data_IF_833711988988
#
_entry.id   IF_833711988988
#
_cell.length_a   1.000
_cell.length_b   1.000
_cell.length_c   1.000
_cell.angle_alpha   90.00
_cell.angle_beta   90.00
_cell.angle_gamma   90.00
#
_symmetry.space_group_name_H-M   'P 1'
#
loop_
_entity.id
_entity.type
_entity.pdbx_description
1 polymer ?
#
# COMPACT_ATOMS: atom_id res chain seq x y z
N UNK A 1 16.51 27.94 4.17
CA UNK A 1 16.16 27.28 4.05
C UNK A 1 16.84 26.81 2.25
N UNK A 2 18.06 27.92 2.42
CA UNK A 2 18.51 27.90 1.01
C UNK A 2 20.18 27.43 0.61
N UNK A 3 20.47 27.72 2.32
CA UNK A 3 22.41 28.03 2.24
C UNK A 3 22.25 25.97 2.71
N UNK A 4 23.01 25.43 2.02
CA UNK A 4 23.55 23.78 2.84
C UNK A 4 24.25 24.04 4.05
N UNK A 5 25.51 25.21 4.10
CA UNK A 5 26.08 25.54 5.40
C UNK A 5 25.17 25.49 6.58
N UNK A 6 24.12 26.55 6.57
CA UNK A 6 23.52 26.83 7.07
C UNK A 6 22.17 26.12 7.91
N UNK A 7 22.04 25.17 6.94
CA UNK A 7 21.14 24.30 7.68
C UNK A 7 21.96 23.05 8.12
N UNK A 8 23.15 22.84 7.87
CA UNK A 8 24.55 21.92 8.33
C UNK A 8 24.66 22.39 9.95
N UNK A 9 24.58 23.67 10.29
CA UNK A 9 24.70 24.53 10.93
C UNK A 9 23.27 24.46 12.39
N UNK A 10 22.74 24.43 11.49
CA UNK A 10 20.85 24.27 12.33
C UNK A 10 20.38 23.10 12.61
N UNK A 11 20.87 21.93 12.01
CA UNK A 11 21.47 20.57 12.05
C UNK A 11 22.21 20.15 13.52
N UNK A 12 23.20 20.77 13.57
CA UNK A 12 23.94 20.11 14.38
C UNK A 12 24.08 20.94 15.37
N UNK A 13 23.23 22.25 16.07
CA UNK A 13 22.65 22.83 17.28
C UNK A 13 21.18 21.96 17.49
N UNK A 14 20.73 21.49 16.30
CA UNK A 14 19.52 21.06 16.41
C UNK A 14 18.29 22.38 17.24
N UNK A 15 18.84 23.30 16.01
CA UNK A 15 17.75 24.67 16.35
C UNK A 15 16.82 24.14 14.85
N UNK A 16 16.75 23.74 13.98
CA UNK A 16 15.73 23.87 13.17
C UNK A 16 14.77 22.26 13.30
N UNK A 17 13.50 23.88 13.08
CA UNK A 17 12.03 23.32 13.64
C UNK A 17 11.56 22.52 11.76
N UNK A 18 11.01 21.53 12.46
CA UNK A 18 9.94 20.68 11.90
C UNK A 18 8.57 20.22 12.09
N UNK A 19 7.81 21.01 10.89
CA UNK A 19 6.28 20.39 11.07
C UNK A 19 5.88 19.83 10.16
N UNK A 20 5.05 18.22 10.59
CA UNK A 20 4.73 17.40 9.83
C UNK A 20 2.98 17.32 9.91
N UNK A 21 2.51 17.45 8.38
CA UNK A 21 1.22 17.72 8.46
C UNK A 21 1.09 16.20 7.55
N UNK A 22 -0.47 15.50 8.26
CA UNK A 22 -1.11 14.33 8.03
C UNK A 22 -0.16 13.57 9.19
N UNK A 23 -0.75 13.30 10.54
CA UNK A 23 0.48 12.16 11.19
C UNK A 23 -0.70 10.78 11.50
N UNK A 24 -0.82 10.52 10.53
CA UNK A 24 -1.50 8.97 10.11
C UNK A 24 -0.15 7.90 10.10
N UNK A 25 -0.61 6.99 9.19
CA UNK A 25 0.54 5.68 9.64
C UNK A 25 1.51 5.87 8.94
N UNK A 26 1.92 6.72 8.20
CA UNK A 26 3.48 6.85 7.98
C UNK A 26 3.71 8.06 8.17
N UNK A 27 2.88 9.13 8.38
CA UNK A 27 3.70 10.82 8.63
C UNK A 27 3.77 10.76 10.50
N UNK A 28 3.11 9.87 11.61
CA UNK A 28 3.19 9.81 12.85
C UNK A 28 4.92 9.32 12.77
N UNK A 29 5.40 8.15 12.33
CA UNK A 29 6.53 7.52 12.29
C UNK A 29 7.50 8.52 11.76
N UNK A 30 7.02 9.51 10.47
CA UNK A 30 8.10 10.45 10.26
C UNK A 30 8.40 11.24 11.02
N UNK A 31 7.27 11.96 11.54
CA UNK A 31 7.65 12.92 12.81
C UNK A 31 8.46 12.63 13.99
N UNK A 32 8.31 11.25 14.74
CA UNK A 32 8.61 10.57 15.27
C UNK A 32 10.16 10.45 15.34
N UNK A 33 10.65 10.12 14.00
CA UNK A 33 12.11 9.78 13.83
C UNK A 33 12.88 11.14 13.71
N UNK A 34 11.89 12.87 13.07
CA UNK A 34 12.78 14.19 13.63
C UNK A 34 12.52 14.30 14.99
N UNK A 35 11.93 13.92 15.71
CA UNK A 35 11.74 14.03 16.88
C UNK A 35 12.92 13.73 17.91
N UNK A 36 13.05 12.12 17.37
CA UNK A 36 14.54 11.40 17.43
C UNK A 36 16.05 11.76 17.28
N UNK A 37 15.85 12.30 16.53
CA UNK A 37 17.06 13.35 16.14
C UNK A 37 17.27 14.13 16.95
N UNK A 38 16.66 14.63 17.84
CA UNK A 38 16.57 15.92 18.72
C UNK A 38 15.76 16.99 18.06
N UNK A 39 15.47 17.02 17.13
CA UNK A 39 14.94 18.72 16.55
C UNK A 39 13.43 18.77 17.23
N UNK A 40 12.97 20.05 17.80
CA UNK A 40 11.51 20.11 17.81
C UNK A 40 10.59 20.16 16.99
N UNK A 41 9.90 19.18 16.70
CA UNK A 41 8.90 18.70 15.83
C UNK A 41 7.09 18.88 16.11
N UNK A 42 6.33 19.02 15.50
CA UNK A 42 4.90 19.28 15.64
C UNK A 42 4.33 18.68 14.77
N UNK A 43 3.33 17.53 15.17
CA UNK A 43 2.33 16.90 14.13
C UNK A 43 1.07 18.21 13.86
N UNK A 44 0.63 17.97 12.65
CA UNK A 44 -0.52 18.30 12.19
C UNK A 44 -1.65 17.24 11.76
N UNK A 45 -2.98 17.43 12.52
CA UNK A 45 -3.61 16.16 11.73
C UNK A 45 -4.83 16.86 12.20
N UNK A 46 -6.40 16.88 10.81
CA UNK A 46 -7.84 17.08 11.05
C UNK A 46 -8.46 15.78 12.05
N UNK A 47 -7.95 14.92 12.49
CA UNK A 47 -8.31 14.02 13.49
C UNK A 47 -8.17 14.60 14.72
N UNK A 48 -8.87 15.33 15.45
CA UNK A 48 -9.11 15.65 17.21
C UNK A 48 -8.81 14.56 18.17
N UNK A 49 -9.12 13.49 17.81
CA UNK A 49 -9.29 12.64 18.87
C UNK A 49 -7.74 11.98 18.48
N UNK A 50 -7.25 11.62 17.41
CA UNK A 50 -5.78 11.05 17.06
C UNK A 50 -4.72 12.30 17.66
N UNK A 51 -4.83 13.63 17.71
CA UNK A 51 -4.09 14.52 18.67
C UNK A 51 -4.37 14.38 19.80
N UNK A 52 -5.48 14.47 20.70
CA UNK A 52 -5.48 14.37 21.51
C UNK A 52 -5.04 12.96 22.70
N UNK A 53 -5.10 11.65 22.08
CA UNK A 53 -4.18 10.56 22.37
C UNK A 53 -2.70 10.97 22.45
N UNK A 54 -2.29 11.55 21.28
CA UNK A 54 -0.49 11.78 20.82
C UNK A 54 -0.08 12.53 22.25
N UNK A 55 -1.12 13.70 22.59
CA UNK A 55 -0.78 14.57 23.91
C UNK A 55 -1.13 14.31 25.01
N UNK A 56 -1.81 13.19 24.99
CA UNK A 56 -2.30 12.48 26.63
C UNK A 56 -1.27 11.53 27.03
N UNK A 57 -0.22 11.14 25.87
CA UNK A 57 0.70 9.91 26.12
C UNK A 57 0.26 8.52 25.47
N UNK A 58 -0.71 8.65 24.64
CA UNK A 58 -0.86 7.25 24.18
C UNK A 58 -0.36 6.98 22.55
N UNK A 59 -0.04 6.51 22.86
CA UNK A 59 0.78 5.81 21.02
C UNK A 59 -0.23 5.01 20.43
N UNK A 60 -0.80 5.45 19.13
CA UNK A 60 -1.67 5.32 18.20
C UNK A 60 -1.39 3.48 17.52
N UNK A 61 -0.55 3.50 17.12
CA UNK A 61 -0.12 2.71 16.48
C UNK A 61 0.43 1.50 16.63
N UNK A 62 -0.39 0.30 17.51
CA UNK A 62 0.32 -0.27 18.22
C UNK A 62 0.98 -1.69 17.53
N UNK A 63 0.02 -1.58 16.31
CA UNK A 63 1.12 -2.42 15.56
C UNK A 63 2.52 -2.25 15.03
N UNK A 64 3.16 -1.13 14.84
CA UNK A 64 4.10 -1.02 14.78
C UNK A 64 5.16 -0.78 15.62
N UNK A 65 6.22 -2.22 15.18
CA UNK A 65 7.07 -2.27 16.38
C UNK A 65 8.18 -1.24 16.66
N UNK A 66 8.30 -1.03 17.92
CA UNK A 66 9.38 0.00 18.37
C UNK A 66 9.51 1.50 18.27
N UNK A 67 8.22 1.97 17.62
CA UNK A 67 7.97 3.43 17.61
C UNK A 67 7.19 3.51 18.55
N UNK A 68 6.61 2.50 19.56
CA UNK A 68 5.91 2.95 20.96
C UNK A 68 7.66 3.82 21.73
N UNK A 69 8.57 2.90 22.07
CA UNK A 69 9.59 3.36 22.56
C UNK A 69 10.21 4.89 22.58
N UNK A 70 9.98 4.96 20.95
CA UNK A 70 10.35 6.09 20.27
C UNK A 70 9.66 7.25 20.54
N UNK A 71 8.05 7.17 20.65
CA UNK A 71 7.04 7.98 20.89
C UNK A 71 7.42 8.05 22.57
N UNK A 72 7.23 7.31 23.56
CA UNK A 72 7.51 7.95 24.66
C UNK A 72 8.66 8.37 25.09
N UNK A 73 9.57 8.11 24.78
CA UNK A 73 11.24 9.10 24.69
C UNK A 73 11.11 10.49 24.24
N UNK A 74 10.33 10.44 23.18
CA UNK A 74 10.16 12.25 22.00
C UNK A 74 8.79 12.81 23.46
N UNK A 75 8.18 12.52 23.20
CA UNK A 75 6.83 12.47 24.41
C UNK A 75 8.03 13.36 26.17
N UNK A 76 8.45 12.40 26.66
CA UNK A 76 8.97 12.57 27.49
C UNK A 76 9.98 13.91 27.66
N UNK A 77 10.94 14.06 26.60
CA UNK A 77 11.85 15.00 26.58
C UNK A 77 11.06 16.40 25.68
N UNK A 78 10.33 16.02 25.59
CA UNK A 78 9.31 17.42 24.81
C UNK A 78 10.04 17.86 23.39
N UNK A 79 10.51 16.71 22.53
CA UNK A 79 10.65 16.97 21.46
C UNK A 79 9.49 16.67 20.34
N UNK A 80 8.39 16.03 20.83
CA UNK A 80 7.46 16.03 19.85
C UNK A 80 5.95 16.38 20.44
N UNK A 81 4.91 16.80 19.81
CA UNK A 81 3.57 17.73 20.14
C UNK A 81 2.70 17.73 19.37
N UNK A 82 1.50 16.98 19.38
CA UNK A 82 0.57 17.40 18.21
C UNK A 82 -0.50 18.72 18.10
N UNK A 83 -0.91 18.75 17.41
CA UNK A 83 -2.40 20.31 17.39
C UNK A 83 -2.93 19.70 16.00
N UNK A 84 -4.55 20.31 16.23
CA UNK A 84 -5.11 20.53 14.98
C UNK A 84 -5.11 21.89 14.11
N UNK A 85 -4.49 22.99 14.83
CA UNK A 85 -4.32 24.17 14.44
C UNK A 85 -2.74 24.49 13.66
N UNK A 86 -3.24 24.63 12.27
CA UNK A 86 -1.89 24.69 11.06
C UNK A 86 -1.68 25.96 11.25
N UNK A 87 -2.31 26.90 10.98
CA UNK A 87 -1.96 28.18 11.42
C UNK A 87 -1.16 28.79 12.74
N UNK A 88 -1.00 27.93 14.56
CA UNK A 88 -0.29 27.85 14.77
C UNK A 88 1.35 27.23 14.89
N UNK A 89 1.13 25.67 14.12
CA UNK A 89 2.51 25.21 13.51
C UNK A 89 3.15 25.53 12.90
N UNK A 90 2.70 25.86 11.69
CA UNK A 90 3.60 26.23 10.83
C UNK A 90 4.68 27.79 10.15
N UNK A 91 3.97 28.50 11.16
CA UNK A 91 4.71 29.81 11.02
C UNK A 91 6.20 29.81 11.81
N UNK A 92 5.80 28.85 12.70
CA UNK A 92 7.07 28.66 13.57
C UNK A 92 8.16 27.20 13.03
N UNK A 93 8.09 27.14 11.98
CA UNK A 93 8.41 25.73 11.42
C UNK A 93 9.68 26.01 10.18
N UNK A 94 10.96 25.32 10.00
CA UNK A 94 11.45 25.74 9.28
C UNK A 94 10.85 24.98 7.88
N UNK A 95 10.67 23.64 8.32
CA UNK A 95 10.93 22.48 7.42
C UNK A 95 9.33 22.11 7.47
N UNK A 96 8.85 21.93 6.51
CA UNK A 96 7.00 21.40 6.68
C UNK A 96 6.98 19.69 5.85
N UNK A 97 7.41 18.89 5.85
CA UNK A 97 6.76 17.54 5.73
C UNK A 97 4.97 17.31 5.52
N UNK A 98 4.58 16.98 4.16
CA UNK A 98 3.21 16.78 3.41
C UNK A 98 3.22 15.12 3.67
N UNK A 99 2.34 14.30 4.55
CA UNK A 99 2.19 13.02 4.31
C UNK A 99 0.83 12.47 4.58
N UNK A 100 -0.12 13.28 3.74
CA UNK A 100 -1.57 13.39 3.24
C UNK A 100 -1.85 11.78 2.59
N UNK A 101 -3.18 11.63 2.82
CA UNK A 101 -3.82 10.63 1.86
C UNK A 101 -3.93 11.17 0.51
N UNK A 102 -3.76 10.33 -0.54
CA UNK A 102 -4.15 10.27 -1.96
C UNK A 102 -4.90 9.72 -2.42
N UNK A 103 -5.94 9.36 -2.40
CA UNK A 103 -7.20 8.09 -2.29
C UNK A 103 -7.14 8.38 -4.08
N UNK A 104 -8.16 7.45 -4.50
CA UNK A 104 -8.65 7.09 -5.79
C UNK A 104 -10.15 7.70 -5.59
N UNK A 105 -10.68 8.34 -6.53
CA UNK A 105 -12.26 8.33 -6.57
C UNK A 105 -12.73 7.20 -7.60
N UNK A 106 -14.05 6.53 -7.69
CA UNK A 106 -15.12 5.85 -8.37
C UNK A 106 -14.49 5.66 -9.71
N UNK A 107 -13.79 6.70 -10.70
CA UNK A 107 -13.78 6.51 -11.52
C UNK A 107 -12.32 6.29 -11.77
N UNK A 108 -11.27 6.05 -11.13
CA UNK A 108 -10.24 5.58 -11.20
C UNK A 108 -9.09 6.64 -11.13
N UNK A 109 -9.69 7.92 -10.91
CA UNK A 109 -8.85 9.47 -10.98
C UNK A 109 -8.30 9.56 -9.46
N UNK A 110 -6.71 9.92 -9.54
CA UNK A 110 -6.16 10.93 -7.89
C UNK A 110 -6.69 11.54 -7.45
N UNK A 111 -7.31 11.68 -6.30
CA UNK A 111 -7.51 12.85 -5.49
C UNK A 111 -6.86 13.23 -4.48
N UNK A 112 -6.13 14.75 -4.61
CA UNK A 112 -5.18 15.62 -3.92
C UNK A 112 -6.26 16.27 -3.45
N UNK A 113 -7.39 16.98 -3.28
CA UNK A 113 -7.88 17.53 -2.49
C UNK A 113 -7.11 18.06 -1.12
N UNK A 114 -7.05 16.94 -0.10
CA UNK A 114 -6.01 16.99 0.78
C UNK A 114 -4.59 18.34 1.10
N UNK A 115 -4.03 17.63 0.16
CA UNK A 115 -2.57 18.26 -0.43
C UNK A 115 -2.76 20.01 -1.17
N UNK A 116 -3.98 20.09 -1.88
CA UNK A 116 -4.67 21.20 -2.42
C UNK A 116 -5.09 21.96 -1.15
N UNK A 117 -5.84 21.49 -0.86
CA UNK A 117 -6.15 22.54 1.13
C UNK A 117 -4.92 22.93 1.54
N UNK A 118 -4.35 22.13 1.77
CA UNK A 118 -2.73 22.37 2.36
C UNK A 118 -2.13 23.50 1.78
N UNK A 119 -1.77 23.22 0.09
CA UNK A 119 -1.28 24.13 0.14
C UNK A 119 -1.71 25.67 0.00
N UNK A 120 -2.91 25.59 -0.33
CA UNK A 120 -3.78 26.85 0.09
C UNK A 120 -3.63 27.64 1.05
N UNK A 121 -3.75 26.88 2.47
CA UNK A 121 -3.54 27.28 3.37
C UNK A 121 -2.09 27.47 3.81
N UNK A 122 -0.75 26.81 3.09
CA UNK A 122 -0.11 27.16 3.43
C UNK A 122 1.08 28.17 2.43
N UNK A 123 0.32 28.80 1.61
CA UNK A 123 0.31 30.11 1.06
C UNK A 123 0.15 31.61 2.12
N UNK A 124 -0.81 31.39 2.89
CA UNK A 124 -1.29 31.83 4.00
C UNK A 124 -0.41 32.40 4.86
N UNK A 125 0.06 31.26 5.39
CA UNK A 125 0.49 30.80 7.13
C UNK A 125 2.17 30.35 6.86
N UNK A 126 2.65 29.87 5.62
CA UNK A 126 4.22 29.30 5.34
C UNK A 126 4.83 30.60 5.73
N UNK A 127 6.34 30.39 6.52
CA UNK A 127 6.98 31.72 6.77
C UNK A 127 7.79 31.38 5.38
N UNK A 128 8.58 33.00 4.93
CA UNK A 128 9.56 32.82 4.40
C UNK A 128 10.68 31.90 4.65
N UNK A 129 11.62 31.64 3.24
CA UNK A 129 12.58 30.74 3.78
C UNK A 129 12.69 30.14 4.29
N UNK A 130 11.04 29.04 4.13
CA UNK A 130 10.86 28.04 4.90
C UNK A 130 11.16 26.79 3.98
N UNK A 131 11.03 25.67 3.62
CA UNK A 131 11.02 24.46 3.02
C UNK A 131 10.34 23.17 3.32
N UNK A 132 9.42 23.06 1.86
CA UNK A 132 8.51 22.00 2.16
C UNK A 132 8.37 20.75 1.22
N UNK A 133 8.86 19.43 2.10
CA UNK A 133 8.88 18.07 1.39
C UNK A 133 7.46 17.20 1.25
N UNK A 134 7.28 16.99 0.17
CA UNK A 134 5.92 15.96 -0.15
C UNK A 134 6.60 14.73 0.16
N UNK A 135 6.12 13.86 1.03
CA UNK A 135 6.45 12.60 1.25
C UNK A 135 5.02 11.66 0.51
N UNK A 136 3.85 12.50 0.50
CA UNK A 136 2.67 11.79 -0.26
C UNK A 136 2.89 11.12 -1.75
N UNK A 137 2.20 9.75 -1.69
CA UNK A 137 2.14 9.38 -2.96
C UNK A 137 1.58 10.15 -4.30
N UNK A 138 2.39 10.79 -5.38
CA UNK A 138 1.88 11.82 -6.33
C UNK A 138 2.04 11.60 -7.87
N UNK A 139 1.21 11.89 -8.43
CA UNK A 139 1.92 12.05 -10.31
C UNK A 139 3.08 12.46 -10.50
N UNK A 140 3.99 12.38 -11.77
CA UNK A 140 4.58 13.33 -12.17
C UNK A 140 4.18 14.32 -12.57
N UNK A 141 4.89 15.74 -12.07
CA UNK A 141 4.64 16.71 -12.36
C UNK A 141 3.51 17.64 -11.52
N UNK A 142 2.70 16.94 -10.42
CA UNK A 142 1.48 17.42 -9.20
C UNK A 142 2.45 18.66 -8.74
N UNK A 143 3.90 18.87 -8.13
CA UNK A 143 4.59 19.56 -7.60
C UNK A 143 4.85 20.60 -8.56
N UNK A 144 5.65 20.56 -9.65
CA UNK A 144 5.55 21.66 -10.90
C UNK A 144 4.24 22.02 -11.26
N UNK A 145 3.52 21.37 -11.58
CA UNK A 145 2.15 21.86 -12.47
C UNK A 145 1.15 22.43 -11.57
N UNK A 146 0.93 22.25 -9.92
CA UNK A 146 0.05 22.74 -9.64
C UNK A 146 0.29 23.19 -7.99
N UNK A 147 1.09 22.22 -6.96
CA UNK A 147 1.46 22.72 -6.06
C UNK A 147 1.84 24.13 -5.64
N UNK A 148 3.02 24.12 -6.50
CA UNK A 148 3.89 25.42 -6.33
C UNK A 148 2.86 26.36 -6.84
N UNK A 149 2.08 26.28 -6.96
CA UNK A 149 1.07 27.74 -7.75
C UNK A 149 0.17 27.79 -6.61
N UNK A 150 -0.30 27.02 -5.79
CA UNK A 150 -1.08 26.90 -4.61
C UNK A 150 -0.45 27.48 -3.53
N UNK A 151 0.25 26.91 -3.03
CA UNK A 151 1.72 27.48 -2.07
C UNK A 151 1.92 29.28 -2.46
N UNK A 152 2.27 29.49 -3.88
CA UNK A 152 2.63 30.59 -4.10
C UNK A 152 1.62 31.68 -4.51
N UNK A 153 0.22 31.73 -4.18
CA UNK A 153 -1.32 32.42 -4.20
C UNK A 153 -1.32 33.57 -4.21
N UNK A 154 -0.62 33.93 -2.75
CA UNK A 154 -0.71 35.01 -2.13
C UNK A 154 0.72 36.12 -2.22
N UNK A 155 1.31 35.79 -3.03
CA UNK A 155 2.23 36.69 -3.64
C UNK A 155 3.56 36.65 -2.48
N UNK A 156 3.10 36.39 -1.14
CA UNK A 156 4.31 36.89 -0.23
C UNK A 156 5.32 35.84 -0.43
N UNK A 157 4.96 34.60 -1.12
CA UNK A 157 6.20 33.14 -1.53
C UNK A 157 6.53 33.32 -2.74
N UNK A 158 7.73 33.12 -3.48
CA UNK A 158 8.09 32.96 -4.66
C UNK A 158 9.13 31.42 -4.66
N UNK A 159 8.59 30.89 -5.13
CA UNK A 159 9.77 29.27 -5.68
C UNK A 159 10.97 29.90 -5.67
N UNK A 160 12.17 29.22 -5.17
CA UNK A 160 13.24 29.44 -5.47
C UNK A 160 14.12 30.60 -4.99
N UNK A 161 13.22 31.82 -4.44
CA UNK A 161 13.61 33.20 -3.66
C UNK A 161 13.36 32.97 -2.46
N UNK A 162 12.59 33.04 -1.78
CA UNK A 162 11.91 32.68 -0.47
C UNK A 162 11.12 31.63 -0.15
N UNK A 163 10.64 30.48 -0.97
CA UNK A 163 9.98 29.62 -0.47
C UNK A 163 10.45 28.08 -1.59
N UNK A 164 10.63 27.46 -0.97
CA UNK A 164 11.60 26.35 -1.37
C UNK A 164 10.60 24.65 -1.65
N UNK A 165 10.56 23.91 -2.27
CA UNK A 165 9.67 22.64 -2.44
C UNK A 165 10.38 21.38 -2.63
N UNK A 166 10.56 20.39 -2.36
CA UNK A 166 11.35 18.91 -2.85
C UNK A 166 10.00 17.46 -2.43
N UNK A 167 10.81 16.64 -2.62
CA UNK A 167 10.03 15.40 -2.53
C UNK A 167 10.97 14.11 -2.11
N UNK A 168 10.26 13.75 -0.80
CA UNK A 168 10.92 12.51 -0.34
C UNK A 168 9.77 11.04 -0.61
N UNK A 169 9.40 10.53 -1.04
CA UNK A 169 8.51 9.76 -1.27
C UNK A 169 8.48 8.94 -0.49
N UNK A 170 7.79 7.97 0.23
CA UNK A 170 8.30 6.76 1.03
C UNK A 170 7.60 5.02 0.61
N UNK A 171 8.52 4.12 1.03
CA UNK A 171 8.46 3.10 0.27
C UNK A 171 8.47 2.39 1.67
N UNK A 172 8.35 2.86 2.75
CA UNK A 172 7.30 1.79 4.36
C UNK A 172 6.79 0.92 3.77
N UNK A 173 6.57 -0.21 4.64
CA UNK A 173 5.55 -1.30 4.46
C UNK A 173 4.75 -1.28 6.24
N UNK A 174 3.92 -0.65 6.19
CA UNK A 174 2.84 -0.88 7.19
C UNK A 174 2.86 -2.31 8.07
N UNK A 175 3.27 -2.14 9.22
CA UNK A 175 3.75 -2.92 10.34
C UNK A 175 5.29 -3.15 10.44
N UNK A 176 5.73 -2.69 9.77
CA UNK A 176 7.30 -2.98 9.19
C UNK A 176 8.33 -1.48 9.42
N UNK A 177 7.20 -0.22 9.63
CA UNK A 177 7.93 1.34 9.33
C UNK A 177 9.15 1.51 9.97
N UNK A 178 9.79 0.76 11.16
CA UNK A 178 11.08 1.11 11.47
C UNK A 178 11.94 0.11 11.04
N UNK A 179 11.67 -1.08 10.90
CA UNK A 179 12.56 -1.57 9.71
C UNK A 179 12.98 -1.11 8.77
N UNK A 180 12.04 -0.75 7.91
CA UNK A 180 12.45 -0.10 6.28
C UNK A 180 12.58 1.30 6.60
N UNK A 181 12.73 2.21 7.56
CA UNK A 181 13.31 3.85 7.88
C UNK A 181 14.43 3.04 7.92
N UNK A 182 15.50 2.12 9.16
CA UNK A 182 16.55 1.96 8.81
C UNK A 182 17.25 1.21 8.14
N UNK A 183 16.79 0.53 7.13
CA UNK A 183 17.53 -0.60 5.99
C UNK A 183 17.20 -0.18 4.60
N UNK A 184 16.14 0.78 4.00
CA UNK A 184 15.93 0.86 2.87
C UNK A 184 16.33 2.38 2.31
N UNK A 185 16.86 2.31 0.84
CA UNK A 185 16.86 3.51 0.62
C UNK A 185 15.92 4.89 0.29
N UNK A 186 15.95 5.71 0.39
CA UNK A 186 15.11 6.67 -0.04
C UNK A 186 15.43 7.71 -1.37
N UNK A 187 14.54 8.31 -1.81
CA UNK A 187 14.79 8.75 -3.18
C UNK A 187 14.68 10.44 -2.95
N UNK A 188 15.52 11.50 -2.86
CA UNK A 188 15.30 12.70 -2.84
C UNK A 188 15.10 13.32 -3.92
N UNK A 189 14.37 14.08 -4.09
CA UNK A 189 14.75 14.96 -5.21
C UNK A 189 14.36 16.73 -4.71
N UNK A 190 14.53 17.65 -5.00
CA UNK A 190 14.15 19.02 -5.17
C UNK A 190 13.87 19.92 -6.02
N UNK A 191 13.32 21.01 -5.99
CA UNK A 191 12.93 21.83 -7.40
C UNK A 191 14.26 22.06 -7.97
N UNK A 192 15.48 22.30 -7.35
CA UNK A 192 16.41 22.10 -8.42
C UNK A 192 17.72 21.36 -7.18
N UNK A 193 18.69 21.90 -7.89
CA UNK A 193 19.94 20.46 -7.16
C UNK A 193 20.42 21.26 -5.66
N UNK A 194 20.19 22.60 -5.67
CA UNK A 194 21.08 22.76 -4.53
C UNK A 194 19.81 22.42 -3.11
N UNK A 195 18.39 22.62 -3.58
CA UNK A 195 17.92 22.13 -2.16
C UNK A 195 17.64 20.73 -2.33
N UNK A 196 17.85 19.75 -3.43
CA UNK A 196 18.22 18.28 -3.25
C UNK A 196 19.33 17.77 -1.84
N UNK A 197 20.22 19.00 -2.47
CA UNK A 197 21.50 18.66 -1.48
C UNK A 197 21.34 18.90 0.36
N UNK A 198 20.11 20.20 0.37
CA UNK A 198 19.50 20.35 1.28
C UNK A 198 18.98 18.97 2.20
N UNK A 199 17.61 18.63 1.35
CA UNK A 199 16.99 17.32 1.15
C UNK A 199 17.99 16.30 1.93
N UNK A 200 18.76 16.26 1.54
CA UNK A 200 19.45 14.98 1.53
C UNK A 200 20.32 15.29 2.92
N UNK A 201 20.66 16.20 2.96
CA UNK A 201 21.62 16.89 4.21
C UNK A 201 20.12 16.74 5.96
N UNK A 202 19.27 17.23 5.71
CA UNK A 202 18.01 16.70 6.47
C UNK A 202 17.88 15.71 6.71
N UNK A 203 17.85 14.72 5.57
CA UNK A 203 17.20 13.29 5.69
C UNK A 203 18.74 12.34 6.51
N UNK A 204 19.56 12.73 5.54
CA UNK A 204 20.58 11.99 6.60
C UNK A 204 20.99 11.71 8.07
N UNK A 205 20.86 13.24 8.79
CA UNK A 205 20.89 13.66 10.16
C UNK A 205 19.73 12.67 10.58
N UNK A 206 18.43 12.23 10.20
CA UNK A 206 17.15 11.66 10.61
C UNK A 206 17.53 9.96 10.29
N UNK A 207 17.86 9.39 9.30
CA UNK A 207 17.46 8.35 8.97
C UNK A 207 19.57 7.48 7.89
N UNK A 208 19.61 6.98 8.62
CA UNK A 208 20.77 6.10 8.24
C UNK A 208 21.04 5.04 7.11
N UNK A 209 20.36 5.62 6.17
CA UNK A 209 20.40 4.69 5.00
C UNK A 209 20.50 5.67 3.88
N UNK A 210 20.80 5.19 2.81
CA UNK A 210 21.01 5.34 1.49
C UNK A 210 20.22 6.44 0.76
N UNK A 211 20.64 7.79 1.23
CA UNK A 211 20.14 9.01 -0.18
C UNK A 211 19.84 8.98 -1.40
N UNK A 212 19.04 8.01 -2.21
CA UNK A 212 19.35 8.61 -3.77
C UNK A 212 18.84 9.87 -4.56
N UNK A 213 19.66 10.19 -4.92
CA UNK A 213 19.28 11.90 -5.43
C UNK A 213 18.60 11.64 -6.78
N UNK A 214 18.17 12.79 -7.17
CA UNK A 214 16.82 12.49 -8.03
C UNK A 214 17.33 13.98 -8.57
N UNK A 215 17.24 13.82 -10.27
CA UNK A 215 17.29 15.24 -10.69
C UNK A 215 16.83 16.37 -10.54
N UNK A 216 15.59 15.94 -10.29
CA UNK A 216 14.16 16.93 -9.94
C UNK A 216 13.05 15.85 -9.06
N UNK A 217 11.81 16.46 -8.55
CA UNK A 217 10.69 16.08 -8.42
C UNK A 217 10.04 15.48 -8.81
N UNK A 218 9.44 15.43 -9.75
CA UNK A 218 9.17 14.80 -10.97
C UNK A 218 10.00 13.00 -11.51
N UNK A 219 10.83 13.49 -11.93
CA UNK A 219 12.09 12.11 -11.54
C UNK A 219 11.74 11.13 -10.79
N UNK A 220 11.97 12.06 -9.62
CA UNK A 220 11.59 10.85 -7.85
C UNK A 220 10.10 10.63 -7.64
N UNK A 221 9.31 11.00 -8.36
CA UNK A 221 7.57 10.83 -8.21
C UNK A 221 7.82 9.66 -9.61
N UNK A 222 8.29 9.62 -10.20
CA UNK A 222 7.96 8.88 -11.78
C UNK A 222 8.50 7.12 -11.41
N UNK A 223 10.02 7.31 -10.27
CA UNK A 223 11.02 6.38 -10.32
C UNK A 223 9.45 5.62 -9.05
N UNK A 224 8.95 6.25 -8.23
CA UNK A 224 7.55 5.62 -7.42
C UNK A 224 6.93 4.67 -8.04
N UNK A 225 6.28 5.37 -8.64
CA UNK A 225 5.04 4.75 -9.46
C UNK A 225 5.89 3.68 -10.56
N UNK A 226 6.85 3.97 -11.00
CA UNK A 226 7.17 2.49 -12.17
C UNK A 226 7.75 1.58 -11.21
N UNK A 227 7.91 1.72 -10.05
CA UNK A 227 8.62 0.41 -9.45
C UNK A 227 7.05 -0.41 -9.09
N UNK A 228 5.95 0.47 -8.78
CA UNK A 228 4.94 -0.19 -8.50
C UNK A 228 4.26 -1.02 -9.52
N UNK A 229 3.86 -0.25 -10.77
CA UNK A 229 3.37 -0.46 -12.00
C UNK A 229 4.44 -1.19 -12.66
N UNK A 230 5.66 -1.43 -12.09
CA UNK A 230 6.51 -2.93 -12.76
C UNK A 230 6.07 -3.94 -12.56
N UNK A 231 6.03 -4.10 -10.81
CA UNK A 231 5.23 -5.78 -10.08
C UNK A 231 3.67 -5.45 -10.91
N UNK A 232 2.86 -4.67 -10.67
CA UNK A 232 1.87 -4.96 -11.24
C UNK A 232 1.58 -5.64 -12.81
N UNK A 233 2.07 -4.96 -14.01
CA UNK A 233 2.35 -5.57 -15.13
C UNK A 233 2.17 -7.02 -15.35
N UNK A 234 3.85 -7.10 -14.22
CA UNK A 234 4.56 -8.55 -14.37
C UNK A 234 3.50 -9.61 -13.67
N UNK A 235 2.94 -9.61 -12.70
CA UNK A 235 1.65 -9.95 -12.03
C UNK A 235 0.75 -10.52 -13.06
N UNK A 236 0.21 -9.81 -14.15
CA UNK A 236 -0.68 -9.26 -15.22
C UNK A 236 -0.38 -10.35 -15.84
N UNK A 237 1.02 -10.28 -16.78
CA UNK A 237 1.27 -11.13 -17.29
C UNK A 237 1.73 -12.47 -17.15
N UNK A 238 2.10 -12.81 -15.80
CA UNK A 238 2.14 -13.91 -15.23
C UNK A 238 0.56 -14.68 -15.41
N UNK A 239 -0.12 -13.64 -15.25
CA UNK A 239 -1.86 -14.11 -14.92
C UNK A 239 -2.43 -14.54 -16.42
N UNK A 240 -1.72 -14.18 -17.01
CA UNK A 240 -2.45 -14.19 -18.44
C UNK A 240 -1.78 -15.66 -19.28
N UNK A 241 -0.65 -15.79 -18.62
CA UNK A 241 0.13 -16.91 -19.57
C UNK A 241 -0.64 -18.08 -18.34
N UNK A 242 -0.94 -17.55 -17.49
CA UNK A 242 -1.87 -19.12 -16.60
C UNK A 242 -2.49 -19.55 -16.88
N UNK A 243 -3.66 -18.32 -17.65
CA UNK A 243 -5.03 -18.94 -18.00
C UNK A 243 -4.79 -19.60 -19.24
N UNK A 244 -4.15 -19.12 -20.14
CA UNK A 244 -3.59 -20.42 -21.63
C UNK A 244 -2.53 -21.21 -21.21
N UNK A 245 -2.17 -21.42 -19.64
CA UNK A 245 -1.57 -23.17 -19.62
C UNK A 245 -2.56 -23.73 -18.95
N UNK A 246 -3.59 -23.46 -18.02
CA UNK A 246 -4.63 -24.29 -18.14
C UNK A 246 -4.96 -25.05 -19.08
N UNK A 247 -5.11 -24.01 -20.42
CA UNK A 247 -5.86 -24.82 -21.17
C UNK A 247 -5.03 -25.75 -22.02
N UNK A 248 -3.92 -25.78 -21.98
CA UNK A 248 -2.52 -26.81 -22.39
C UNK A 248 -1.55 -27.63 -21.64
N UNK A 249 -2.82 -27.45 -20.43
CA UNK A 249 -2.41 -29.11 -19.21
C UNK A 249 -1.25 -28.64 -18.80
N UNK A 250 -0.68 -27.31 -18.73
CA UNK A 250 0.74 -26.87 -18.39
C UNK A 250 0.79 -26.20 -16.99
N UNK A 251 1.10 -26.50 -15.98
CA UNK A 251 1.74 -26.27 -14.42
C UNK A 251 2.27 -24.96 -14.90
N UNK A 252 1.74 -23.81 -14.45
CA UNK A 252 2.67 -22.52 -14.41
C UNK A 252 3.54 -22.40 -13.14
N UNK A 253 3.19 -22.91 -12.48
CA UNK A 253 4.08 -22.73 -10.75
C UNK A 253 5.48 -23.92 -11.50
N UNK A 254 5.49 -25.06 -12.16
CA UNK A 254 6.81 -25.97 -12.63
C UNK A 254 7.38 -24.94 -13.86
N UNK A 255 6.50 -24.09 -14.41
CA UNK A 255 7.02 -23.40 -15.65
C UNK A 255 7.83 -22.20 -14.72
N UNK A 256 7.43 -21.86 -13.42
CA UNK A 256 7.73 -20.32 -12.93
C UNK A 256 9.39 -20.68 -12.22
N UNK A 257 9.45 -21.89 -11.27
CA UNK A 257 10.35 -22.36 -10.78
C UNK A 257 11.80 -22.80 -12.38
N UNK A 258 11.65 -23.59 -13.07
CA UNK A 258 12.11 -23.68 -14.03
C UNK A 258 12.68 -22.28 -14.82
N UNK A 259 11.80 -22.03 -15.25
CA UNK A 259 12.25 -19.95 -15.57
C UNK A 259 13.68 -19.03 -14.48
N UNK A 260 13.22 -19.21 -13.25
CA UNK A 260 13.48 -18.56 -12.16
C UNK A 260 15.06 -19.23 -12.14
N UNK A 261 15.38 -19.97 -12.63
CA UNK A 261 17.02 -20.60 -12.93
C UNK A 261 17.70 -19.34 -13.62
N UNK A 262 16.92 -18.79 -14.83
CA UNK A 262 17.64 -18.00 -15.66
C UNK A 262 18.03 -16.87 -14.85
N UNK A 263 19.12 -16.29 -15.00
CA UNK A 263 19.95 -14.96 -14.08
C UNK A 263 19.01 -13.53 -14.24
N UNK A 264 17.91 -13.51 -15.23
CA UNK A 264 17.67 -12.07 -15.53
C UNK A 264 15.83 -12.54 -15.55
N UNK A 265 15.45 -13.11 -14.85
CA UNK A 265 14.07 -13.47 -14.82
C UNK A 265 13.61 -13.19 -13.05
N UNK A 266 12.87 -12.44 -12.98
CA UNK A 266 12.47 -12.00 -11.95
C UNK A 266 10.80 -12.26 -11.77
N UNK A 267 10.75 -13.25 -10.93
CA UNK A 267 9.41 -14.18 -10.48
C UNK A 267 8.50 -13.65 -9.91
N UNK A 268 7.26 -13.14 -11.02
CA UNK A 268 5.77 -12.84 -10.18
C UNK A 268 5.11 -13.95 -10.10
N UNK A 269 3.74 -14.15 -9.01
CA UNK A 269 2.60 -15.13 -9.30
C UNK A 269 1.87 -14.34 -9.90
N UNK A 270 0.57 -15.59 -10.41
CA UNK A 270 -0.54 -14.94 -10.55
C UNK A 270 -1.63 -15.22 -9.08
N UNK A 271 -2.73 -15.03 -9.53
CA UNK A 271 -3.62 -15.26 -7.90
C UNK A 271 -5.35 -14.49 -8.27
N UNK A 272 -5.82 -14.58 -7.18
CA UNK A 272 -7.11 -13.99 -7.80
C UNK A 272 -7.73 -12.66 -7.91
N UNK A 273 -6.54 -11.90 -7.89
CA UNK A 273 -6.66 -10.59 -8.21
C UNK A 273 -4.94 -9.33 -8.23
N UNK A 274 -5.20 -8.73 -7.67
CA UNK A 274 -4.25 -7.50 -7.17
C UNK A 274 -5.10 -6.14 -6.65
N UNK A 275 -4.62 -6.56 -4.89
CA UNK A 275 -5.60 -5.28 -4.38
C UNK A 275 -4.28 -5.08 -3.55
N UNK A 276 -4.57 -4.18 -2.40
CA UNK A 276 -3.86 -3.33 -1.52
C UNK A 276 -3.62 -2.09 -1.90
N UNK A 277 -3.38 -0.88 -1.38
CA UNK A 277 -3.44 0.37 -2.07
C UNK A 277 -2.47 1.48 -2.95
N UNK A 278 -1.51 0.09 -3.12
CA UNK A 278 0.07 0.61 -3.70
C UNK A 278 0.11 0.31 -5.37
N UNK A 279 -0.37 -1.04 -5.69
CA UNK A 279 -0.29 -1.91 -6.95
C UNK A 279 -1.76 -0.96 -8.11
N UNK A 280 -2.67 -1.27 -7.56
CA UNK A 280 -4.09 -0.93 -8.06
C UNK A 280 -3.90 0.64 -8.54
N UNK A 281 -3.35 1.40 -7.66
CA UNK A 281 -3.57 2.96 -7.31
C UNK A 281 -2.66 3.48 -8.33
N UNK A 282 -0.90 3.15 -8.01
CA UNK A 282 -0.17 3.52 -8.87
C UNK A 282 -0.26 3.47 -10.46
N UNK A 283 -0.58 2.18 -10.75
CA UNK A 283 -0.96 1.79 -12.33
C UNK A 283 -2.04 3.28 -12.69
N UNK A 284 -3.15 3.48 -11.99
CA UNK A 284 -4.09 3.97 -12.68
C UNK A 284 -3.76 6.13 -12.07
N UNK A 285 -2.74 6.08 -11.69
CA UNK A 285 -1.93 7.49 -11.51
C UNK A 285 -1.21 7.67 -13.11
N UNK A 286 -0.28 6.60 -12.87
CA UNK A 286 0.57 6.68 -14.64
C UNK A 286 -0.87 6.97 -15.67
N UNK A 287 -1.65 5.75 -15.58
CA UNK A 287 -3.02 6.42 -16.39
C UNK A 287 -3.40 7.85 -16.63
N UNK A 288 -3.44 7.99 -15.57
CA UNK A 288 -3.99 9.85 -15.33
C UNK A 288 -3.34 10.37 -15.92
N UNK A 289 -1.62 10.14 -15.69
CA UNK A 289 -0.75 11.11 -15.93
C UNK A 289 -0.55 10.89 -17.56
N UNK A 290 -0.86 9.64 -18.20
CA UNK A 290 -0.32 9.50 -19.74
C UNK A 290 -2.00 10.10 -20.77
N UNK A 291 -3.38 10.02 -19.91
CA UNK A 291 -4.64 10.99 -20.11
C UNK A 291 -4.42 12.49 -20.18
N UNK A 292 -3.76 12.83 -19.06
CA UNK A 292 -3.13 14.41 -19.09
C UNK A 292 -2.66 14.79 -20.43
N UNK A 293 -0.94 13.65 -20.63
CA UNK A 293 -0.24 14.17 -21.35
C UNK A 293 -0.29 13.51 -22.88
N UNK A 294 -1.68 13.60 -23.13
CA UNK A 294 -2.09 12.61 -24.42
C UNK A 294 -0.86 11.48 -25.00
N UNK A 295 -0.94 10.38 -24.08
CA UNK A 295 -0.15 9.59 -24.40
C UNK A 295 -0.98 8.49 -23.83
N UNK A 296 -0.71 7.31 -24.63
CA UNK A 296 -1.13 5.59 -24.70
C UNK A 296 -0.31 4.97 -23.36
N UNK A 297 -0.94 4.68 -22.74
CA UNK A 297 -0.09 3.55 -21.92
C UNK A 297 -0.82 2.38 -22.03
N UNK A 298 -1.11 1.84 -23.24
CA UNK A 298 -1.81 0.08 -23.93
C UNK A 298 -1.45 -1.24 -22.61
N UNK A 299 0.28 -1.29 -22.40
CA UNK A 299 0.35 -2.57 -21.39
C UNK A 299 -0.15 -2.02 -19.88
N UNK A 300 -0.03 -0.73 -19.42
CA UNK A 300 -0.40 -0.79 -18.06
C UNK A 300 -1.91 -1.22 -18.11
N UNK A 301 -2.76 -0.40 -18.81
CA UNK A 301 -4.17 -0.83 -19.55
C UNK A 301 -4.23 -2.00 -19.60
N UNK A 302 -4.00 -2.83 -20.48
CA UNK A 302 -4.06 -4.10 -20.05
C UNK A 302 -3.83 -5.09 -19.56
N UNK A 303 -2.36 -4.74 -18.78
CA UNK A 303 -2.18 -5.41 -17.22
C UNK A 303 -3.21 -4.87 -15.85
N UNK A 304 -4.17 -3.88 -16.07
CA UNK A 304 -5.13 -3.54 -15.58
C UNK A 304 -6.16 -4.48 -15.42
N UNK A 305 -7.18 -4.59 -16.92
CA UNK A 305 -7.95 -4.97 -17.34
C UNK A 305 -7.95 -7.43 -16.83
N UNK A 306 -6.14 -7.17 -17.13
CA UNK A 306 -6.32 -8.68 -16.44
C UNK A 306 -6.14 -9.11 -15.22
N UNK A 307 -5.84 -8.37 -14.24
CA UNK A 307 -5.45 -8.23 -12.84
C UNK A 307 -6.89 -8.13 -12.55
N UNK A 308 -7.86 -7.34 -13.13
CA UNK A 308 -9.26 -7.10 -12.03
C UNK A 308 -10.07 -8.29 -13.11
N UNK A 309 -9.81 -9.14 -13.90
CA UNK A 309 -10.64 -9.62 -14.72
C UNK A 309 -10.56 -11.67 -13.80
N UNK A 310 -9.16 -11.62 -12.82
CA UNK A 310 -8.76 -12.85 -12.26
C UNK A 310 -9.69 -13.41 -11.43
N UNK A 311 -10.45 -12.06 -10.23
CA UNK A 311 -11.47 -12.50 -9.87
C UNK A 311 -12.97 -13.39 -10.89
N UNK A 312 -13.51 -13.04 -11.71
CA UNK A 312 -13.89 -13.72 -12.52
C UNK A 312 -13.26 -15.03 -12.82
N UNK A 313 -12.43 -15.28 -13.36
CA UNK A 313 -11.93 -17.01 -13.22
C UNK A 313 -11.80 -17.89 -12.22
N UNK A 314 -11.80 -16.82 -11.18
CA UNK A 314 -12.04 -17.88 -9.68
C UNK A 314 -13.38 -18.42 -9.77
N UNK A 315 -14.31 -17.56 -9.84
CA UNK A 315 -15.62 -18.32 -10.02
C UNK A 315 -15.93 -19.12 -11.41
N UNK A 316 -15.15 -19.15 -12.30
CA UNK A 316 -15.54 -20.24 -13.77
C UNK A 316 -14.76 -21.46 -12.65
N UNK A 317 -13.51 -21.37 -12.35
CA UNK A 317 -12.92 -22.45 -11.48
C UNK A 317 -13.74 -22.93 -10.86
N UNK A 318 -14.35 -22.00 -9.65
CA UNK A 318 -15.51 -22.94 -8.69
C UNK A 318 -16.88 -23.74 -9.84
N UNK A 319 -17.40 -22.90 -10.58
CA UNK A 319 -18.65 -23.48 -11.46
C UNK A 319 -17.94 -25.01 -12.32
N UNK A 320 -16.62 -24.79 -12.77
CA UNK A 320 -16.18 -26.40 -13.08
C UNK A 320 -16.17 -27.32 -11.78
N UNK A 321 -15.98 -26.90 -10.91
CA UNK A 321 -15.61 -28.22 -10.09
C UNK A 321 -16.55 -28.29 -9.07
N UNK A 322 -17.76 -27.36 -9.26
CA UNK A 322 -19.08 -28.09 -9.13
C UNK A 322 -20.18 -28.74 -10.37
N UNK A 323 -19.48 -28.59 -11.67
CA UNK A 323 -20.16 -29.24 -12.62
C UNK A 323 -19.46 -30.70 -12.77
N UNK A 324 -18.79 -31.08 -12.83
CA UNK A 324 -17.79 -32.66 -12.23
C UNK A 324 -18.33 -33.36 -10.86
N UNK A 325 -18.86 -32.61 -10.23
CA UNK A 325 -19.71 -33.67 -8.96
C UNK A 325 -21.19 -33.56 -9.45
N UNK A 326 -22.09 -33.09 -10.77
CA UNK A 326 -22.85 -32.63 -11.33
C UNK A 326 -23.94 -32.17 -10.14
N UNK A 327 -23.63 -30.97 -9.17
CA UNK A 327 -24.05 -30.55 -8.09
C UNK A 327 -24.24 -29.03 -8.41
N UNK A 328 -25.35 -28.01 -8.36
CA UNK A 328 -25.89 -26.89 -8.52
C UNK A 328 -25.32 -26.08 -7.42
N UNK A 329 -24.42 -25.00 -8.07
CA UNK A 329 -23.70 -23.87 -7.05
C UNK A 329 -24.88 -23.17 -6.46
N UNK A 330 -26.00 -22.94 -6.88
CA UNK A 330 -27.34 -22.01 -6.32
C UNK A 330 -27.66 -22.61 -5.15
N UNK A 331 -27.44 -21.89 -4.31
CA UNK A 331 -28.11 -22.51 -2.94
C UNK A 331 -26.74 -22.82 -1.89
N UNK A 332 -25.21 -23.59 -2.72
CA UNK A 332 -24.46 -24.21 -1.90
C UNK A 332 -24.18 -22.97 -1.04
N UNK A 333 -23.21 -23.64 0.33
CA UNK A 333 -22.22 -22.86 1.13
C UNK A 333 -20.79 -23.01 0.41
N UNK A 334 -20.24 -21.64 0.32
CA UNK A 334 -18.88 -21.63 0.12
C UNK A 334 -18.03 -21.13 0.99
N UNK A 335 -16.82 -21.32 1.60
CA UNK A 335 -15.93 -20.97 2.36
C UNK A 335 -14.91 -20.27 1.89
N UNK A 336 -14.66 -19.16 2.30
CA UNK A 336 -13.57 -17.99 1.47
C UNK A 336 -12.57 -17.96 2.22
N UNK A 337 -11.41 -18.81 2.39
CA UNK A 337 -10.02 -18.82 2.58
C UNK A 337 -8.94 -17.77 3.11
N UNK A 338 -9.34 -16.66 3.61
CA UNK A 338 -8.01 -15.06 3.28
C UNK A 338 -9.20 -14.29 2.80
N UNK A 339 -9.41 -13.28 3.18
CA UNK A 339 -10.04 -12.04 2.83
C UNK A 339 -8.73 -10.63 3.05
N UNK A 340 -7.76 -10.93 3.49
CA UNK A 340 -6.24 -9.82 3.09
C UNK A 340 -5.97 -9.85 2.16
N UNK A 341 -5.60 -8.67 1.49
CA UNK A 341 -5.28 -8.02 0.29
C UNK A 341 -3.58 -9.15 -0.31
N UNK A 342 -2.93 -9.50 0.89
CA UNK A 342 -1.84 -9.49 1.21
C UNK A 342 -1.47 -10.97 2.56
N UNK A 343 -0.80 -11.97 2.65
CA UNK A 343 -0.77 -13.00 3.52
C UNK A 343 -0.29 -11.99 4.24
N UNK A 344 -0.75 -12.68 5.60
CA UNK A 344 -0.22 -12.16 7.37
C UNK A 344 -0.15 -11.52 7.65
N UNK A 345 -1.04 -10.49 7.11
CA UNK A 345 -1.64 -9.12 7.68
C UNK A 345 -2.80 -8.91 7.84
N UNK A 346 -3.29 -7.86 8.99
CA UNK A 346 -5.05 -7.79 9.16
C UNK A 346 -5.23 -6.49 7.72
N UNK A 347 -5.11 -6.53 6.62
CA UNK A 347 -5.51 -5.76 5.87
C UNK A 347 -6.53 -5.67 4.77
N UNK A 348 -7.61 -5.21 4.35
CA UNK A 348 -8.54 -5.55 3.09
C UNK A 348 -8.50 -4.61 1.93
N UNK A 349 -7.70 -3.79 1.86
CA UNK A 349 -8.11 -2.73 0.92
C UNK A 349 -7.51 -3.11 -0.50
N UNK A 350 -8.67 -3.04 -1.40
CA UNK A 350 -8.85 -3.44 -2.52
C UNK A 350 -8.86 -5.07 -2.87
N UNK A 351 -9.16 -5.74 -1.72
CA UNK A 351 -9.01 -7.01 -1.78
C UNK A 351 -9.75 -7.51 -2.95
N UNK A 352 -9.25 -8.87 -3.75
CA UNK A 352 -9.97 -9.88 -4.75
C UNK A 352 -11.27 -10.47 -4.19
N UNK A 353 -11.12 -10.80 -2.53
CA UNK A 353 -11.51 -11.46 -1.77
C UNK A 353 -13.37 -11.10 -2.28
N UNK A 354 -13.45 -9.55 -1.70
CA UNK A 354 -14.87 -8.77 -2.00
C UNK A 354 -15.29 -9.17 -2.94
N UNK A 355 -14.76 -8.67 -4.16
CA UNK A 355 -15.17 -9.24 -6.01
C UNK A 355 -15.82 -10.41 -5.95
N UNK A 356 -15.02 -11.62 -5.80
CA UNK A 356 -15.42 -13.11 -5.49
C UNK A 356 -16.66 -12.95 -4.84
N UNK A 357 -16.70 -12.69 -3.14
CA UNK A 357 -17.67 -12.82 -2.33
C UNK A 357 -19.09 -12.07 -3.05
N UNK A 358 -19.26 -11.06 -3.70
CA UNK A 358 -20.35 -10.60 -3.91
C UNK A 358 -20.33 -11.22 -5.27
N UNK A 359 -19.76 -11.62 -6.01
CA UNK A 359 -19.98 -12.31 -7.60
C UNK A 359 -20.46 -14.09 -7.23
N UNK A 360 -20.26 -14.31 -5.90
CA UNK A 360 -20.72 -15.56 -5.38
C UNK A 360 -22.07 -15.07 -4.62
N UNK A 361 -22.29 -14.20 -4.48
CA UNK A 361 -23.45 -13.90 -3.34
C UNK A 361 -24.91 -13.76 -4.83
N UNK A 362 -24.33 -13.12 -5.64
CA UNK A 362 -25.16 -12.97 -7.48
C UNK A 362 -25.50 -14.08 -7.74
N UNK A 363 -24.65 -15.64 -7.46
CA UNK A 363 -25.14 -16.52 -7.76
C UNK A 363 -25.72 -17.30 -7.26
N UNK A 364 -26.32 -16.50 -6.01
CA UNK A 364 -26.95 -17.54 -4.88
C UNK A 364 -26.40 -18.49 -3.95
N UNK A 365 -25.20 -18.19 -3.80
CA UNK A 365 -24.48 -18.96 -3.20
C UNK A 365 -24.36 -17.94 -1.64
N UNK A 366 -24.69 -18.92 -0.16
CA UNK A 366 -24.29 -18.95 0.79
C UNK A 366 -22.64 -18.66 1.07
N UNK A 367 -21.81 -17.51 1.59
CA UNK A 367 -20.20 -17.20 1.57
C UNK A 367 -20.34 -17.11 3.27
N UNK A 368 -19.31 -18.05 3.66
CA UNK A 368 -18.33 -18.50 4.72
C UNK A 368 -17.63 -17.55 4.51
N UNK A 369 -16.75 -16.49 5.85
CA UNK A 369 -15.42 -16.15 5.45
C UNK A 369 -14.43 -17.33 6.88
N UNK A 370 -13.09 -17.85 6.54
CA UNK A 370 -12.45 -17.42 7.74
C UNK A 370 -10.82 -17.02 7.10
N UNK A 371 -10.51 -15.95 7.71
CA UNK A 371 -9.37 -14.99 7.83
C UNK A 371 -8.38 -15.36 9.16
N UNK A 372 -7.45 -15.81 9.47
CA UNK A 372 -6.81 -15.95 10.88
C UNK A 372 -7.03 -14.26 11.51
N UNK A 373 -6.50 -13.48 11.08
CA UNK A 373 -6.27 -12.52 11.05
C UNK A 373 -7.95 -11.01 11.22
N UNK A 374 -8.68 -11.87 10.77
CA UNK A 374 -10.68 -11.89 10.62
C UNK A 374 -11.32 -12.61 11.33
N UNK A 375 -11.06 -12.84 12.84
CA UNK A 375 -11.94 -14.04 13.98
C UNK A 375 -13.06 -13.45 14.25
N UNK A 376 -14.38 -14.15 14.23
CA UNK A 376 -15.39 -13.46 14.85
C UNK A 376 -15.13 -12.13 14.49
N UNK A 377 -15.58 -11.46 13.39
CA UNK A 377 -15.36 -9.69 12.74
C UNK A 377 -16.79 -9.90 11.75
N UNK A 378 -17.57 -8.90 11.97
CA UNK A 378 -18.25 -8.53 10.81
C UNK A 378 -17.72 -7.91 9.32
N UNK A 379 -17.36 -8.25 7.98
CA UNK A 379 -16.52 -7.97 7.06
C UNK A 379 -17.18 -8.32 5.96
N UNK A 380 -18.00 -7.48 5.03
CA UNK A 380 -18.70 -7.51 3.93
C UNK A 380 -20.27 -7.76 4.04
N UNK A 381 -20.47 -7.53 5.20
CA UNK A 381 -21.86 -7.51 5.91
C UNK A 381 -21.74 -9.31 6.36
N UNK A 382 -20.80 -10.02 6.62
CA UNK A 382 -20.43 -11.62 6.93
C UNK A 382 -20.05 -11.59 8.30
N UNK A 383 -20.30 -12.42 9.19
CA UNK A 383 -19.73 -12.74 10.24
C UNK A 383 -18.73 -13.50 10.09
N UNK A 384 -17.49 -13.33 10.56
CA UNK A 384 -16.30 -14.41 9.63
C UNK A 384 -16.77 -15.22 10.99
N UNK A 385 -16.07 -16.85 10.58
CA UNK A 385 -15.91 -17.83 11.41
C UNK A 385 -14.52 -17.71 12.45
N UNK A 386 -14.54 -18.11 13.45
CA UNK A 386 -13.93 -18.16 14.57
C UNK A 386 -12.77 -19.13 14.54
N UNK A 387 -13.31 -20.79 14.15
CA UNK A 387 -12.41 -22.00 13.96
C UNK A 387 -13.11 -22.58 12.59
N UNK A 388 -11.77 -22.99 11.81
CA UNK A 388 -11.81 -23.57 10.73
C UNK A 388 -12.30 -25.36 10.83
N UNK A 389 -12.09 -25.66 11.88
CA UNK A 389 -12.42 -27.07 12.13
C UNK A 389 -14.07 -27.32 11.65
N UNK A 390 -14.59 -26.29 12.55
CA UNK A 390 -15.98 -26.39 12.98
C UNK A 390 -16.90 -25.59 11.96
N UNK A 391 -16.52 -25.30 10.54
CA UNK A 391 -17.30 -24.94 9.49
C UNK A 391 -17.04 -25.61 8.32
N UNK A 392 -15.68 -26.46 8.31
CA UNK A 392 -15.33 -27.51 6.99
C UNK A 392 -16.29 -28.04 7.02
N UNK A 393 -16.82 -29.00 8.16
CA UNK A 393 -18.24 -30.26 7.77
C UNK A 393 -19.31 -29.43 6.73
N UNK A 394 -19.55 -28.40 7.07
CA UNK A 394 -20.97 -27.73 6.78
C UNK A 394 -20.88 -26.93 5.44
N UNK A 395 -19.41 -27.05 4.55
CA UNK A 395 -19.49 -26.35 3.54
C UNK A 395 -19.60 -27.28 2.15
N UNK A 396 -19.60 -26.74 0.95
CA UNK A 396 -20.09 -27.92 -0.12
C UNK A 396 -18.59 -27.03 -0.66
N UNK A 397 -17.69 -26.32 -0.62
CA UNK A 397 -16.62 -25.81 -1.30
C UNK A 397 -15.76 -24.90 -0.44
N UNK A 398 -14.64 -25.04 -0.54
CA UNK A 398 -13.44 -24.07 -0.03
C UNK A 398 -12.87 -23.26 -1.13
N UNK A 399 -12.51 -21.79 -1.41
CA UNK A 399 -11.53 -20.80 -1.90
C UNK A 399 -10.57 -19.98 -0.94
N UNK A 400 -9.81 -21.13 -1.63
CA UNK A 400 -8.09 -20.07 -1.00
C UNK A 400 -7.84 -18.66 -2.07
N UNK A 401 -8.29 -17.46 -1.27
CA UNK A 401 -8.06 -16.70 -2.20
C UNK A 401 -6.73 -15.70 -1.23
N UNK A 402 -6.08 -15.97 0.01
CA UNK A 402 -5.18 -15.26 1.01
C UNK A 402 -4.22 -16.52 0.90
N UNK A 403 -3.13 -17.10 0.72
CA UNK A 403 -2.11 -17.76 1.21
C UNK A 403 -1.51 -17.47 2.04
N UNK A 404 -2.14 -17.27 3.44
CA UNK A 404 -1.42 -17.36 4.61
C UNK A 404 -0.78 -18.49 5.60
N UNK A 405 -0.10 -18.27 6.24
CA UNK A 405 0.93 -19.41 6.55
C UNK A 405 0.48 -20.49 7.55
N UNK A 406 -1.07 -19.63 7.78
CA UNK A 406 -1.48 -21.26 8.33
C UNK A 406 -2.29 -22.06 7.68
N UNK A 407 -2.96 -21.44 6.48
CA UNK A 407 -3.30 -22.61 5.06
C UNK A 407 -2.36 -23.19 4.58
N UNK A 408 -0.84 -22.63 4.67
CA UNK A 408 0.04 -23.72 4.16
C UNK A 408 0.50 -25.05 4.94
N UNK A 409 -0.29 -24.90 6.30
CA UNK A 409 0.02 -26.13 6.86
C UNK A 409 -1.05 -26.73 7.08
N UNK A 410 -2.37 -26.39 6.65
CA UNK A 410 -3.52 -27.11 7.02
C UNK A 410 -3.32 -28.76 6.25
N UNK A 411 -3.97 -29.67 7.24
CA UNK A 411 -3.73 -31.15 5.89
C UNK A 411 -5.20 -30.81 5.11
N UNK A 412 -4.68 -31.49 4.11
CA UNK A 412 -5.60 -31.66 3.34
C UNK A 412 -6.51 -32.61 3.36
N UNK A 413 -6.65 -33.59 4.42
CA UNK A 413 -7.65 -34.56 4.72
C UNK A 413 -8.69 -33.62 5.35
N UNK A 414 -8.69 -32.23 6.08
CA UNK A 414 -9.58 -31.78 6.57
C UNK A 414 -10.83 -31.19 5.36
N UNK A 415 -10.49 -30.91 3.86
CA UNK A 415 -11.30 -30.80 3.15
C UNK A 415 -12.17 -31.42 2.58
N UNK A 416 -11.19 -32.61 2.74
CA UNK A 416 -12.68 -34.21 2.22
C UNK A 416 -13.75 -34.07 3.35
N UNK A 417 -13.56 -33.37 4.49
CA UNK A 417 -14.55 -33.56 5.26
C UNK A 417 -16.14 -32.53 4.34
N UNK A 418 -15.44 -31.39 3.45
CA UNK A 418 -16.86 -30.85 2.87
C UNK A 418 -17.82 -31.46 2.17
N UNK A 419 -19.08 -31.56 2.19
CA UNK A 419 -20.23 -32.05 1.34
C UNK A 419 -19.85 -32.37 -0.26
N UNK A 420 -18.94 -31.63 -1.18
CA UNK A 420 -18.98 -31.69 -2.36
C UNK A 420 -17.64 -31.89 -2.22
N UNK A 421 -16.76 -31.95 -1.87
CA UNK A 421 -15.06 -31.50 -1.54
C UNK A 421 -14.12 -31.00 -2.81
N UNK A 422 -15.02 -29.89 -3.00
CA UNK A 422 -14.42 -29.37 -4.00
C UNK A 422 -13.46 -27.98 -3.33
N UNK A 423 -12.02 -27.81 -3.54
CA UNK A 423 -10.99 -26.96 -3.40
C UNK A 423 -10.19 -25.90 -4.49
N UNK A 424 -10.65 -24.76 -4.12
CA UNK A 424 -10.29 -24.21 -5.09
C UNK A 424 -8.84 -23.60 -4.67
N UNK A 425 -7.26 -23.52 -5.09
CA UNK A 425 -6.29 -22.45 -5.00
C UNK A 425 -5.78 -21.59 -5.61
N UNK A 426 -6.29 -20.20 -5.30
CA UNK A 426 -5.79 -19.00 -6.06
C UNK A 426 -4.38 -19.18 -6.17
N UNK A 427 -3.65 -19.70 -5.29
CA UNK A 427 -2.29 -19.43 -4.46
C UNK A 427 -0.85 -19.95 -4.65
N UNK A 428 -1.58 -21.29 -5.18
CA UNK A 428 -0.53 -22.37 -5.65
C UNK A 428 -0.52 -22.98 -4.27
N UNK A 429 -0.48 -22.79 -3.34
CA UNK A 429 -0.06 -23.54 -2.08
C UNK A 429 -0.41 -24.60 -1.99
N UNK A 430 -1.36 -25.30 -2.31
CA UNK A 430 -1.79 -26.86 -2.67
C UNK A 430 -1.27 -27.54 -3.62
N UNK A 431 -0.81 -28.23 -3.64
CA UNK A 431 0.09 -30.01 -4.47
C UNK A 431 -1.32 -30.76 -5.72
N UNK A 432 -1.14 -30.29 -6.52
CA UNK A 432 -2.54 -31.43 -7.23
C UNK A 432 -2.35 -32.76 -6.82
N UNK A 433 -0.81 -33.66 -7.42
CA UNK A 433 -1.39 -34.98 -6.55
C UNK A 433 -1.54 -35.08 -5.07
N UNK A 434 -1.23 -34.03 -4.35
CA UNK A 434 -1.57 -34.44 -2.67
C UNK A 434 -3.49 -34.19 -2.72
N UNK A 435 -4.01 -33.11 -3.40
CA UNK A 435 -5.31 -32.93 -2.82
C UNK A 435 -6.17 -34.55 -3.86
N UNK A 436 -5.59 -34.88 -5.27
CA UNK A 436 -6.02 -36.01 -5.44
C UNK A 436 -5.87 -36.74 -4.85
N UNK A 437 -5.32 -37.21 -3.91
CA UNK A 437 -4.77 -38.48 -3.02
C UNK A 437 -5.67 -38.48 -1.97
N UNK A 438 -6.19 -37.28 -1.24
CA UNK A 438 -7.67 -36.75 -0.58
C UNK A 438 -9.01 -37.11 -1.22
N UNK A 439 -9.23 -37.25 -2.54
CA UNK A 439 -10.32 -37.82 -3.16
C UNK A 439 -10.85 -36.18 -3.63
N UNK A 440 -10.17 -34.77 -3.65
CA UNK A 440 -10.80 -33.40 -3.54
C UNK A 440 -10.94 -33.48 -5.36
N UNK A 441 -11.78 -32.85 -5.43
CA UNK A 441 -12.26 -32.03 -7.03
C UNK A 441 -11.47 -30.57 -6.54
N UNK A 442 -10.13 -30.88 -7.30
CA UNK A 442 -9.78 -29.71 -6.76
C UNK A 442 -9.41 -28.93 -8.10
N UNK A 443 -9.62 -27.54 -7.99
CA UNK A 443 -8.84 -27.12 -9.17
C UNK A 443 -8.06 -25.60 -8.70
N UNK A 444 -7.04 -25.37 -9.23
CA UNK A 444 -5.69 -24.70 -9.33
C UNK A 444 -5.71 -23.38 -10.01
N UNK A 445 -5.49 -22.32 -9.76
CA UNK A 445 -5.36 -21.27 -11.25
C UNK A 445 -4.06 -21.53 -11.84
N UNK A 446 -3.47 -21.65 -13.12
CA UNK A 446 -2.35 -22.06 -13.86
C UNK A 446 -2.05 -23.26 -13.28
N UNK A 447 -2.89 -24.61 -12.51
CA UNK A 447 -2.18 -25.68 -12.27
C UNK A 447 -2.48 -26.83 -13.13
N UNK A 448 -2.85 -26.74 -14.33
CA UNK A 448 -2.72 -27.52 -15.42
C UNK A 448 -4.16 -28.12 -15.41
#
# INVERSE_FOLDING_TARGET
MNNVEAVSNSLTSKSLKVCVIGIGRIGLPTALSFAKSGLETIGVDINESLVQNINSGKFPLKDEPGYDKIFDDVIKNKKFSATTNIEKAVPNSDLVLLSLPTPMDENNVPDYSALRTVGMKLSEVLSPNSLVIVESTIEPGFIEDEMVSLISKSDRLKINDNFFIGVCPENANPGEILHDFTNLPRLVGGINQNITQIIKSIYNFVFNVELVEMPNCKTANAVKLTTNVFRDINIAYISELALMFEKLGIDTNIVLEAAKKKYNFQVHYPGSGVGGPCLPINSYQLLNTARRTNSNLSIIESGRKINEKMPEHVINLTLDGFQECNQNIKEATILILGISYKPNVKDIQLTPAEIIIKKLQELGVTVCIYDPYFKDVDVFGIKSEKNLDDIIPNVDAAIIVTGHDEFKKLELSKFSQMKNKILIDTRGIIEPNSAKNENLIFRGLGRG
#
